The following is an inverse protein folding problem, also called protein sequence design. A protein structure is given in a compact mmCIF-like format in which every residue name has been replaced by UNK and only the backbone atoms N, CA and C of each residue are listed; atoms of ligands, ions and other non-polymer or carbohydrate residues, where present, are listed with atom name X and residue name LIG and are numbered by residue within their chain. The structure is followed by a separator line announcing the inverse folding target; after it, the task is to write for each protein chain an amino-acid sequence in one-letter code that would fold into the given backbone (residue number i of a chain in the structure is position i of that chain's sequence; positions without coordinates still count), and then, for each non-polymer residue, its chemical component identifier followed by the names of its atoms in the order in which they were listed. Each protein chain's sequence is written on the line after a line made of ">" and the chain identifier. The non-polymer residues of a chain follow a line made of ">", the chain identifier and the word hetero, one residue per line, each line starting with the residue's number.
data_IF_195588357347
#
_entry.id   IF_195588357347
#
_cell.length_a   1.000
_cell.length_b   1.000
_cell.length_c   1.000
_cell.angle_alpha   90.00
_cell.angle_beta   90.00
_cell.angle_gamma   90.00
#
_symmetry.space_group_name_H-M   'P 1'
#
loop_
_entity.id
_entity.type
_entity.pdbx_description
1 polymer ?
#
# COMPACT_ATOMS: atom_id res chain seq x y z
N UNK A 1 -19.51 1.74 12.08
CA UNK A 1 -18.38 1.40 12.88
C UNK A 1 -17.66 0.92 11.71
N UNK A 2 -16.18 1.47 12.09
CA UNK A 2 -15.51 1.10 10.86
C UNK A 2 -14.72 -0.30 11.78
N UNK A 3 -14.98 -1.77 10.67
CA UNK A 3 -13.79 -2.64 11.26
C UNK A 3 -12.23 -2.63 10.84
N UNK A 4 -11.62 -3.03 11.86
CA UNK A 4 -10.08 -2.75 12.26
C UNK A 4 -9.87 -3.45 11.01
N UNK A 5 -8.61 -2.69 9.81
CA UNK A 5 -8.30 -3.41 9.00
C UNK A 5 -7.01 -4.75 9.75
N UNK A 6 -7.23 -5.39 9.06
CA UNK A 6 -6.92 -6.84 9.22
C UNK A 6 -5.90 -7.44 8.35
N UNK A 7 -4.50 -7.94 8.31
CA UNK A 7 -3.93 -8.40 7.77
C UNK A 7 -2.99 -9.93 8.14
N UNK A 8 -3.08 -10.54 7.62
CA UNK A 8 -3.04 -12.17 8.08
C UNK A 8 -2.05 -12.51 7.18
N UNK A 9 -2.03 -14.30 7.50
CA UNK A 9 -0.94 -14.92 6.62
C UNK A 9 -1.12 -15.72 4.65
N UNK A 10 -2.58 -15.84 4.68
CA UNK A 10 -2.93 -15.69 3.79
C UNK A 10 -2.57 -14.54 2.72
N UNK A 11 -3.04 -13.57 3.40
CA UNK A 11 -2.91 -12.40 2.48
C UNK A 11 -1.51 -11.88 2.33
N UNK A 12 -0.39 -11.90 3.03
CA UNK A 12 0.96 -12.31 3.01
C UNK A 12 1.55 -13.05 1.94
N UNK A 13 0.67 -14.43 1.69
CA UNK A 13 1.10 -15.31 0.58
C UNK A 13 0.23 -14.73 -0.69
N UNK A 14 -0.63 -14.00 -0.18
CA UNK A 14 -1.21 -13.72 -2.33
C UNK A 14 -0.57 -12.56 -2.14
N UNK A 15 0.77 -11.51 -1.93
CA UNK A 15 1.79 -10.97 -2.23
C UNK A 15 2.60 -11.29 -3.29
N UNK A 16 2.50 -10.93 -4.51
CA UNK A 16 3.91 -11.49 -5.06
C UNK A 16 5.05 -10.20 -4.87
N UNK A 17 6.39 -10.75 -5.64
CA UNK A 17 7.61 -10.03 -5.56
C UNK A 17 7.50 -8.15 -5.68
N UNK A 18 6.79 -8.33 -7.02
CA UNK A 18 6.18 -7.04 -7.42
C UNK A 18 5.11 -6.26 -6.26
N UNK A 19 4.16 -6.50 -5.69
CA UNK A 19 3.02 -6.05 -5.11
C UNK A 19 4.40 -6.02 -3.55
N UNK A 20 5.25 -6.50 -3.11
CA UNK A 20 6.39 -6.31 -1.60
C UNK A 20 7.38 -5.17 -2.27
N UNK A 21 7.71 -5.39 -3.12
CA UNK A 21 8.80 -4.02 -3.88
C UNK A 21 7.81 -2.83 -3.55
N UNK A 22 6.68 -2.61 -4.77
CA UNK A 22 5.95 -1.22 -4.67
C UNK A 22 5.67 -0.99 -3.42
N UNK A 23 4.88 -2.08 -2.88
CA UNK A 23 5.15 -1.50 -1.36
C UNK A 23 6.04 -0.43 -0.34
N UNK A 24 7.19 -1.35 -0.56
CA UNK A 24 8.62 -0.77 0.11
C UNK A 24 8.91 0.41 -0.26
N UNK A 25 8.92 0.76 -1.70
CA UNK A 25 9.22 2.24 -2.25
C UNK A 25 8.40 3.04 -2.20
N UNK A 26 7.05 2.34 -2.28
CA UNK A 26 5.68 3.70 -2.04
C UNK A 26 5.36 4.01 -0.22
N UNK A 27 5.77 3.54 0.52
CA UNK A 27 5.93 3.39 1.64
C UNK A 27 6.50 4.28 2.23
N UNK A 28 7.77 4.99 1.57
CA UNK A 28 9.12 5.79 2.06
C UNK A 28 8.20 6.96 2.00
N UNK A 29 7.39 7.15 0.95
CA UNK A 29 7.06 8.44 0.04
C UNK A 29 5.42 9.02 0.47
N UNK A 30 4.79 8.32 1.33
CA UNK A 30 3.18 7.82 1.34
C UNK A 30 2.94 8.45 2.68
N UNK A 31 2.73 9.79 2.55
CA UNK A 31 2.71 10.68 3.54
C UNK A 31 0.82 10.94 3.68
N UNK A 32 0.57 11.41 2.67
CA UNK A 32 -1.22 10.85 2.45
C UNK A 32 -0.83 10.37 0.81
N UNK A 33 -2.22 11.35 -0.14
CA UNK A 33 -2.37 11.09 -1.34
C UNK A 33 -1.13 11.43 -2.03
N UNK A 34 -0.18 10.78 -2.36
CA UNK A 34 1.08 11.31 -3.08
C UNK A 34 1.17 10.96 -4.84
N UNK A 35 1.56 11.69 -5.53
CA UNK A 35 1.55 11.26 -6.90
C UNK A 35 3.18 9.97 -7.12
N UNK A 36 2.77 9.49 -8.20
CA UNK A 36 3.12 7.97 -8.40
C UNK A 36 4.71 8.71 -9.24
N UNK A 37 5.07 9.96 -9.20
CA UNK A 37 6.52 10.55 -9.97
C UNK A 37 7.12 10.78 -8.73
N UNK A 38 6.45 10.83 -7.46
CA UNK A 38 7.69 10.97 -6.36
C UNK A 38 8.31 9.51 -6.05
N UNK A 39 7.58 8.55 -6.49
CA UNK A 39 7.65 7.17 -5.94
C UNK A 39 8.55 6.36 -7.65
N UNK A 40 9.85 6.77 -7.61
CA UNK A 40 10.46 6.09 -8.81
C UNK A 40 10.79 4.84 -8.55
N UNK A 41 10.21 4.12 -9.38
CA UNK A 41 10.56 2.86 -9.64
C UNK A 41 9.09 1.78 -9.48
N UNK A 42 8.36 2.64 -8.99
CA UNK A 42 6.43 2.21 -9.15
C UNK A 42 6.06 2.61 -10.11
N UNK A 43 5.21 1.50 -10.86
CA UNK A 43 4.58 1.81 -12.06
C UNK A 43 2.92 1.65 -11.52
N UNK A 44 2.21 2.70 -12.48
CA UNK A 44 0.77 2.16 -12.35
C UNK A 44 0.08 1.24 -12.50
N UNK A 45 0.53 0.15 -12.87
CA UNK A 45 0.30 -1.52 -12.64
C UNK A 45 0.43 -1.79 -11.95
N UNK A 46 1.74 -1.46 -10.89
CA UNK A 46 1.69 -1.81 -9.53
C UNK A 46 0.91 -1.12 -8.42
N UNK A 47 0.34 0.01 -8.73
CA UNK A 47 -0.47 0.63 -7.62
C UNK A 47 -2.58 0.40 -8.16
N UNK A 48 -1.97 -0.50 -9.29
CA UNK A 48 -3.68 -0.62 -9.57
C UNK A 48 -3.67 -2.68 -9.28
N UNK A 49 -2.82 -2.83 -8.93
CA UNK A 49 -2.76 -4.72 -8.48
C UNK A 49 -3.00 -3.88 -6.80
N UNK A 50 -2.27 -3.31 -6.04
CA UNK A 50 -2.34 -2.96 -4.40
C UNK A 50 -3.85 -2.48 -4.35
N UNK A 51 -4.24 -1.28 -5.31
CA UNK A 51 -5.64 -1.26 -4.99
C UNK A 51 -6.26 -2.51 -5.05
N UNK A 52 -6.44 -3.52 -6.20
CA UNK A 52 -7.24 -4.23 -6.21
C UNK A 52 -7.24 -5.57 -5.06
N UNK A 53 -5.91 -5.49 -4.79
CA UNK A 53 -5.38 -5.92 -2.94
C UNK A 53 -6.22 -4.87 -1.94
N UNK A 54 -6.70 -4.03 -1.97
CA UNK A 54 -6.94 -3.56 -0.94
C UNK A 54 -5.91 -2.81 -0.33
N UNK A 55 -4.61 -2.77 -0.99
CA UNK A 55 -3.50 -2.29 -0.30
C UNK A 55 -2.95 -1.04 -0.19
N UNK A 56 -3.99 -0.09 -1.21
CA UNK A 56 -3.85 1.08 -1.44
C UNK A 56 -5.13 1.64 -1.92
N UNK A 57 -5.12 3.12 -2.33
CA UNK A 57 -6.41 3.70 -2.59
C UNK A 57 -6.10 4.73 -3.84
N UNK A 58 -6.52 5.22 -4.44
CA UNK A 58 -6.38 6.05 -5.50
C UNK A 58 -7.62 7.34 -5.48
N UNK A 59 -6.28 8.31 -5.19
CA UNK A 59 -7.19 10.12 -5.03
C UNK A 59 -7.58 10.97 -6.11
N UNK A 60 -8.26 12.39 -5.62
CA UNK A 60 -8.11 12.75 -6.52
C UNK A 60 -6.85 13.00 -7.44
N UNK A 61 -6.69 13.07 -8.90
CA UNK A 61 -5.79 13.50 -10.12
C UNK A 61 -5.43 15.07 -9.10
N UNK A 62 -3.90 15.07 -9.22
CA UNK A 62 -3.04 16.50 -8.93
C UNK A 62 -2.76 17.35 -10.45
N UNK A 63 -2.04 17.85 -10.26
CA UNK A 63 -1.26 18.46 -11.10
C UNK A 63 -0.53 17.25 -11.81
N UNK A 64 0.22 16.79 -10.90
CA UNK A 64 1.65 15.83 -11.08
C UNK A 64 0.92 14.33 -11.66
N UNK A 65 -0.41 14.36 -11.86
CA UNK A 65 -1.71 13.25 -12.47
C UNK A 65 -1.80 12.46 -11.16
N UNK A 66 -2.40 10.73 -11.17
CA UNK A 66 -3.09 10.15 -10.36
C UNK A 66 -2.04 9.90 -8.79
N UNK A 67 -2.94 10.17 -7.91
CA UNK A 67 -2.34 9.94 -6.12
C UNK A 67 -2.88 8.91 -5.81
N UNK A 68 -2.11 8.21 -5.06
CA UNK A 68 -2.23 7.38 -4.10
C UNK A 68 -2.27 7.34 -2.65
N UNK A 69 -2.84 6.40 -1.83
CA UNK A 69 -2.43 6.69 -0.49
C UNK A 69 -2.47 4.91 -0.29
N UNK A 70 -1.64 4.48 0.56
CA UNK A 70 -1.10 3.30 1.74
C UNK A 70 -2.77 3.23 2.84
N UNK A 71 -3.27 1.97 2.42
CA UNK A 71 -4.35 1.82 3.34
C UNK A 71 -4.07 1.53 4.63
N UNK A 72 -4.61 1.46 6.14
CA UNK A 72 -4.22 0.60 6.83
C UNK A 72 -3.51 -0.67 6.73
N UNK A 73 -4.42 -1.60 5.99
CA UNK A 73 -4.38 -3.15 5.34
C UNK A 73 -2.90 -3.12 4.80
N UNK A 74 -2.56 -2.16 3.89
CA UNK A 74 -1.26 -1.62 3.21
C UNK A 74 -0.03 -1.70 4.09
N UNK A 75 -0.53 -0.68 5.05
CA UNK A 75 0.28 -0.28 6.24
C UNK A 75 0.64 -1.79 6.69
N UNK A 76 0.17 -2.47 7.47
CA UNK A 76 0.34 -4.14 7.81
C UNK A 76 1.21 -4.88 6.92
N UNK A 77 0.77 -4.51 5.55
CA UNK A 77 1.32 -5.21 4.81
C UNK A 77 3.36 -4.85 5.01
N UNK A 78 3.30 -3.50 4.84
CA UNK A 78 4.48 -3.21 5.21
C UNK A 78 5.24 -3.45 6.15
N UNK A 79 4.14 -3.33 7.56
CA UNK A 79 5.22 -3.95 8.99
C UNK A 79 5.75 -5.39 8.47
N UNK A 80 5.01 -6.14 7.54
CA UNK A 80 5.16 -7.36 7.45
C UNK A 80 6.69 -7.85 6.49
N UNK A 81 6.60 -6.86 6.09
CA UNK A 81 8.03 -6.55 4.77
C UNK A 81 9.49 -6.43 5.83
N UNK A 82 9.28 -5.63 7.05
CA UNK A 82 9.56 -4.97 8.27
C UNK A 82 10.01 -6.78 9.49
N UNK A 83 9.28 -7.85 8.94
CA UNK A 83 9.69 -8.80 10.13
C UNK A 83 8.73 -8.55 11.22
N UNK A 84 7.63 -7.59 11.37
CA UNK A 84 7.08 -7.32 11.98
C UNK A 84 5.93 -7.81 12.15
N UNK A 85 5.08 -9.06 12.45
CA UNK A 85 4.02 -9.48 12.52
C UNK A 85 2.66 -8.97 12.72
N UNK A 86 2.38 -7.86 12.96
CA UNK A 86 1.18 -6.97 13.02
C UNK A 86 0.27 -7.00 12.52
N UNK A 87 -1.12 -7.81 13.10
CA UNK A 87 -2.01 -8.53 12.23
C UNK A 87 -3.00 -7.52 12.37
N UNK A 88 -3.46 -5.97 13.43
CA UNK A 88 -4.34 -5.47 13.21
C UNK A 88 -3.53 -4.03 13.49
N UNK A 89 -4.25 -2.83 12.53
CA UNK A 89 -4.44 -1.19 13.13
C UNK A 89 -5.16 -1.26 14.64
N UNK A 90 -4.80 -0.44 15.75
CA UNK A 90 -5.54 0.22 16.02
C UNK A 90 -6.55 1.32 15.63
N UNK A 91 -7.42 1.36 15.97
CA UNK A 91 -8.79 2.42 15.29
C UNK A 91 -8.72 3.81 16.10
#
# INVERSE_FOLDING_TARGET
>A
MNEPATFDEDDWRDLTGPDKRALRIFSRVAIDFEPLAKASGVGQKSMDELIAKGLAIEGNRSLHGRTFKITNKGWLAVEWLEGRKTRAYPT
#
